data_IF_105573601931
#
_entry.id   IF_105573601931
#
_cell.length_a   1.000
_cell.length_b   1.000
_cell.length_c   1.000
_cell.angle_alpha   90.00
_cell.angle_beta   90.00
_cell.angle_gamma   90.00
#
_symmetry.space_group_name_H-M   'P 1'
#
loop_
_entity.id
_entity.type
_entity.pdbx_description
1 polymer ?
#
# COMPACT_ATOMS: atom_id res chain seq x y z
N UNK A 1 3.78 24.23 1.58
CA UNK A 1 3.68 22.80 1.48
C UNK A 1 3.30 21.59 2.63
N UNK A 2 4.68 21.93 3.36
CA UNK A 2 5.44 21.76 4.82
C UNK A 2 4.66 21.02 5.83
N UNK A 3 3.62 21.80 6.56
CA UNK A 3 2.65 21.64 7.44
C UNK A 3 1.62 20.87 6.95
N UNK A 4 1.28 20.66 5.64
CA UNK A 4 0.25 19.93 4.96
C UNK A 4 0.44 18.23 5.25
N UNK A 5 1.89 18.14 4.50
CA UNK A 5 2.96 16.66 4.88
C UNK A 5 3.11 16.28 6.23
N UNK A 6 3.58 17.09 7.29
CA UNK A 6 3.31 16.83 8.50
C UNK A 6 2.30 16.20 8.88
N UNK A 7 0.94 16.72 8.77
CA UNK A 7 0.19 16.25 9.41
C UNK A 7 -0.56 15.27 8.43
N UNK A 8 -0.58 15.00 7.56
CA UNK A 8 -1.45 13.70 6.95
C UNK A 8 -0.01 12.77 6.54
N UNK A 9 0.96 12.80 6.84
CA UNK A 9 1.46 11.52 6.19
C UNK A 9 1.78 10.50 7.78
N UNK A 10 1.67 11.37 8.83
CA UNK A 10 1.59 9.96 10.09
C UNK A 10 0.03 9.10 9.51
N UNK A 11 -0.75 9.61 9.42
CA UNK A 11 -2.21 9.00 8.95
C UNK A 11 -2.02 8.35 8.05
N UNK A 12 -1.72 9.16 7.06
CA UNK A 12 -1.36 8.28 5.72
C UNK A 12 -0.44 6.90 5.81
N UNK A 13 0.50 6.85 6.26
CA UNK A 13 1.72 6.31 6.93
C UNK A 13 0.30 4.77 8.07
N UNK A 14 -0.03 5.09 8.72
CA UNK A 14 -1.19 3.95 9.59
C UNK A 14 -1.65 3.92 8.83
N UNK A 15 -3.01 4.51 8.19
CA UNK A 15 -3.56 3.82 7.58
C UNK A 15 -3.14 2.74 6.58
N UNK A 16 -2.33 3.28 5.61
CA UNK A 16 -1.96 2.68 4.64
C UNK A 16 -1.44 1.37 4.71
N UNK A 17 -0.68 1.13 5.98
CA UNK A 17 -0.01 -0.14 6.58
C UNK A 17 -0.94 -1.05 7.00
N UNK A 18 -2.08 -0.62 7.71
CA UNK A 18 -2.98 -1.12 8.18
C UNK A 18 -3.99 -1.63 6.80
N UNK A 19 -4.30 -1.03 5.88
CA UNK A 19 -4.74 -1.52 4.37
C UNK A 19 -4.03 -2.86 3.96
N UNK A 20 -2.62 -2.75 3.82
CA UNK A 20 -1.82 -3.98 3.06
C UNK A 20 -1.58 -5.17 4.23
N UNK A 21 -1.62 -4.74 5.59
CA UNK A 21 -1.46 -5.79 6.72
C UNK A 21 -2.78 -6.70 6.29
N UNK A 22 -4.32 -6.66 6.09
CA UNK A 22 -5.17 -6.63 6.12
C UNK A 22 -5.08 -7.52 4.38
N UNK A 23 -4.63 -7.04 3.45
CA UNK A 23 -4.58 -7.42 2.08
C UNK A 23 -3.51 -8.91 2.10
N UNK A 24 -2.76 -8.97 2.82
CA UNK A 24 -1.38 -9.97 2.94
C UNK A 24 -2.41 -11.02 3.55
N UNK A 25 -3.27 -10.63 4.92
CA UNK A 25 -3.77 -11.75 5.43
C UNK A 25 -5.03 -12.52 4.93
N UNK A 26 -5.53 -11.40 4.22
CA UNK A 26 -7.08 -11.69 2.70
C UNK A 26 -6.32 -12.82 2.08
N UNK A 27 -5.40 -12.70 1.02
CA UNK A 27 -4.07 -13.51 0.26
C UNK A 27 -4.23 -14.83 0.92
N UNK A 28 -3.13 -14.73 2.04
CA UNK A 28 -2.75 -16.09 2.87
C UNK A 28 -4.10 -16.97 3.40
N UNK A 29 -5.36 -16.40 3.55
CA UNK A 29 -6.35 -17.08 4.21
C UNK A 29 -7.45 -17.18 3.07
N UNK A 30 -7.03 -17.45 1.43
CA UNK A 30 -7.48 -17.36 0.54
C UNK A 30 -9.36 -17.07 0.10
N UNK A 31 -9.46 -16.02 1.23
CA UNK A 31 -11.19 -15.32 1.10
C UNK A 31 -11.23 -14.63 -0.18
N UNK A 32 -11.83 -15.60 -1.10
CA UNK A 32 -12.22 -15.14 -2.52
C UNK A 32 -13.04 -13.67 -2.56
N UNK A 33 -13.73 -13.65 -1.43
CA UNK A 33 -14.98 -12.55 -1.43
C UNK A 33 -14.28 -11.34 -1.32
N UNK A 34 -12.88 -11.11 -0.93
CA UNK A 34 -12.19 -10.01 -0.86
C UNK A 34 -11.06 -9.17 -1.64
N UNK A 35 -10.69 -10.26 -2.73
CA UNK A 35 -9.91 -10.01 -3.66
C UNK A 35 -10.28 -8.66 -4.93
N UNK A 36 -11.59 -9.05 -4.89
CA UNK A 36 -12.30 -7.84 -5.60
C UNK A 36 -11.96 -5.97 -5.10
N UNK A 37 -11.72 -6.57 -3.74
CA UNK A 37 -11.18 -5.00 -3.07
C UNK A 37 -10.29 -4.52 -2.96
N UNK A 38 -8.59 -5.42 -3.07
CA UNK A 38 -7.53 -5.38 -3.15
C UNK A 38 -6.90 -4.22 -4.22
N UNK A 39 -7.37 -4.67 -5.53
CA UNK A 39 -7.10 -3.85 -6.65
C UNK A 39 -7.81 -2.23 -6.52
N UNK A 40 -8.85 -1.99 -5.82
CA UNK A 40 -9.31 -0.67 -5.49
C UNK A 40 -8.30 -0.08 -4.22
N UNK A 41 -8.26 -0.68 -3.52
CA UNK A 41 -7.58 -0.43 -2.33
C UNK A 41 -6.23 0.28 -2.53
N UNK A 42 -5.64 -0.32 -3.58
CA UNK A 42 -4.10 -0.61 -4.00
C UNK A 42 -3.96 1.09 -4.98
N UNK A 43 -5.28 1.30 -5.66
CA UNK A 43 -5.78 2.30 -6.53
C UNK A 43 -6.05 3.48 -5.62
N UNK A 44 -6.64 3.65 -4.59
CA UNK A 44 -7.41 4.34 -3.67
C UNK A 44 -5.63 4.93 -3.21
N UNK A 45 -4.82 4.34 -2.66
CA UNK A 45 -3.59 4.10 -1.65
C UNK A 45 -2.66 4.89 -2.50
N UNK A 46 -2.52 4.75 -4.10
CA UNK A 46 -1.65 5.45 -4.80
C UNK A 46 -2.36 6.79 -4.91
N UNK A 47 -3.68 7.13 -5.31
CA UNK A 47 -4.16 8.51 -5.17
C UNK A 47 -3.48 9.20 -4.31
N UNK A 48 -4.02 8.76 -2.76
CA UNK A 48 -3.70 9.27 -1.78
C UNK A 48 -1.67 9.64 -1.72
N UNK A 49 -1.43 8.54 -2.00
CA UNK A 49 0.33 8.89 -2.31
C UNK A 49 0.59 10.18 -3.27
N UNK A 50 -0.38 9.91 -4.29
CA UNK A 50 0.40 11.35 -5.36
C UNK A 50 -0.21 12.74 -4.64
N UNK A 51 -0.98 12.75 -3.61
CA UNK A 51 -1.96 13.92 -2.94
C UNK A 51 -0.89 14.01 -2.43
N UNK A 52 0.33 13.40 -1.39
CA UNK A 52 1.09 13.29 -0.38
C UNK A 52 2.53 13.55 -1.05
N UNK A 53 2.45 13.46 -2.61
CA UNK A 53 4.55 13.86 -3.42
C UNK A 53 5.00 12.57 -2.96
N UNK A 54 4.38 11.63 -2.60
CA UNK A 54 5.57 10.04 -2.21
C UNK A 54 5.47 9.43 -3.58
N UNK A 55 6.30 10.03 -4.33
CA UNK A 55 6.54 9.57 -5.73
C UNK A 55 7.08 8.36 -5.68
N UNK A 56 7.51 7.81 -4.78
CA UNK A 56 8.08 6.01 -5.05
C UNK A 56 7.85 5.14 -4.55
N UNK A 57 6.45 5.46 -3.48
CA UNK A 57 5.16 4.88 -3.34
C UNK A 57 3.75 4.67 -4.16
N UNK A 58 3.99 5.52 -4.97
CA UNK A 58 2.78 5.94 -6.33
C UNK A 58 2.91 4.45 -7.17
N UNK A 59 4.31 4.28 -8.17
CA UNK A 59 4.61 3.43 -9.07
C UNK A 59 4.13 2.00 -8.26
N UNK A 60 5.16 1.64 -6.77
CA UNK A 60 4.74 0.57 -6.04
C UNK A 60 3.15 0.32 -6.55
N UNK A 61 2.31 1.24 -5.76
CA UNK A 61 0.56 0.99 -5.40
C UNK A 61 0.20 0.70 -6.73
N UNK A 62 0.78 1.23 -7.69
CA UNK A 62 -0.19 0.64 -9.54
C UNK A 62 0.41 -0.85 -9.75
N UNK A 63 1.80 -0.93 -9.33
CA UNK A 63 2.07 -1.97 -9.46
C UNK A 63 1.39 -3.27 -8.89
N UNK A 64 1.35 -2.92 -7.83
CA UNK A 64 -0.02 -3.70 -6.92
C UNK A 64 -1.76 -4.10 -7.55
N UNK A 65 -2.00 -2.94 -7.94
CA UNK A 65 -2.89 -2.73 -8.37
C UNK A 65 -3.40 -3.84 -9.60
N UNK A 66 -1.93 -4.08 -10.64
CA UNK A 66 -2.09 -4.85 -11.50
C UNK A 66 -1.79 -6.25 -11.24
N UNK A 67 -1.18 -6.66 -10.20
CA UNK A 67 -1.00 -7.71 -10.04
C UNK A 67 -2.26 -8.42 -9.04
N UNK A 68 -3.02 -7.32 -8.43
CA UNK A 68 -3.82 -7.60 -7.47
C UNK A 68 -4.74 -7.97 -8.47
N UNK A 69 -5.35 -7.35 -9.43
CA UNK A 69 -6.00 -8.01 -10.32
C UNK A 69 -5.57 -8.97 -11.45
N UNK A 70 -4.45 -9.42 -11.73
CA UNK A 70 -3.95 -10.73 -12.09
C UNK A 70 -4.36 -11.89 -11.63
N UNK A 71 -3.90 -11.86 -10.04
CA UNK A 71 -4.44 -12.82 -9.23
C UNK A 71 -6.04 -13.11 -9.31
N UNK A 72 -6.61 -12.08 -8.89
CA UNK A 72 -7.97 -12.01 -8.87
C UNK A 72 -8.69 -13.11 -10.56
N UNK A 73 -8.04 -13.09 -11.43
CA UNK A 73 -8.26 -13.53 -12.48
C UNK A 73 -7.86 -14.95 -12.20
N UNK A 74 -6.26 -15.11 -12.38
CA UNK A 74 -5.99 -16.29 -12.24
C UNK A 74 -6.17 -17.27 -11.02
N UNK A 75 -6.27 -16.69 -10.01
CA UNK A 75 -6.22 -17.34 -8.54
C UNK A 75 -5.62 -18.51 -8.51
N UNK A 76 -4.20 -18.10 -9.01
CA UNK A 76 -2.91 -19.39 -8.85
C UNK A 76 -2.02 -18.96 -7.68
N UNK A 77 -1.16 -19.84 -7.39
CA UNK A 77 -0.40 -19.84 -6.01
C UNK A 77 0.68 -18.58 -6.65
N UNK A 78 1.04 -19.37 -7.76
CA UNK A 78 2.49 -17.92 -8.08
C UNK A 78 1.84 -16.76 -8.36
N UNK A 79 0.79 -15.90 -8.72
CA UNK A 79 0.32 -14.64 -8.53
C UNK A 79 -0.01 -14.07 -7.38
N UNK A 80 -0.42 -15.66 -6.49
CA UNK A 80 -0.78 -15.16 -4.91
C UNK A 80 0.79 -14.78 -4.35
N UNK A 81 1.66 -15.39 -4.63
CA UNK A 81 3.61 -15.03 -3.94
C UNK A 81 3.76 -13.73 -4.42
N UNK A 82 3.46 -13.60 -5.82
CA UNK A 82 4.08 -12.11 -6.66
C UNK A 82 3.51 -11.30 -5.69
N UNK A 83 1.88 -11.22 -5.10
CA UNK A 83 1.42 -10.16 -4.95
C UNK A 83 1.78 -9.86 -3.85
N UNK A 84 2.17 -11.24 -2.57
CA UNK A 84 2.62 -11.28 -1.09
C UNK A 84 3.86 -10.09 -1.50
N UNK A 85 4.91 -10.60 -1.87
CA UNK A 85 6.22 -10.19 -2.18
C UNK A 85 5.75 -8.52 -2.17
N UNK A 86 5.03 -8.08 -3.58
CA UNK A 86 4.73 -6.74 -3.72
C UNK A 86 4.05 -5.98 -2.57
N UNK A 87 3.37 -6.69 -2.10
CA UNK A 87 2.82 -5.89 -0.80
C UNK A 87 3.73 -6.06 0.26
N UNK A 88 4.90 -6.73 0.36
CA UNK A 88 5.71 -6.90 1.67
C UNK A 88 6.90 -5.46 1.42
N UNK A 89 7.43 -5.39 -0.22
CA UNK A 89 7.76 -4.53 -0.15
C UNK A 89 7.33 -2.82 -0.26
N UNK A 90 5.69 -2.92 -0.35
CA UNK A 90 5.08 -1.12 -0.44
C UNK A 90 5.00 -1.03 1.42
N UNK A 91 4.64 -1.90 1.86
CA UNK A 91 4.72 -1.61 3.35
C UNK A 91 6.20 -1.45 4.22
N UNK A 92 7.14 -2.23 3.42
CA UNK A 92 8.63 -1.60 4.10
C UNK A 92 8.67 -0.11 3.61
N UNK A 93 8.45 0.18 2.17
CA UNK A 93 8.69 1.77 1.81
C UNK A 93 8.08 2.70 2.61
N UNK A 94 6.77 2.31 2.53
CA UNK A 94 5.99 3.34 3.48
C UNK A 94 6.43 3.58 4.93
N UNK A 95 6.96 2.03 5.56
CA UNK A 95 7.70 2.15 6.81
C UNK A 95 8.86 3.62 6.89
N UNK A 96 9.35 2.98 5.74
CA UNK A 96 10.69 4.02 5.60
C UNK A 96 10.77 5.23 5.79
N UNK A 97 8.84 5.84 5.10
CA UNK A 97 9.00 7.50 4.95
C UNK A 97 8.49 7.48 6.37
N UNK A 98 7.70 6.71 6.80
CA UNK A 98 7.50 7.31 8.04
C UNK A 98 8.80 7.44 9.33
N UNK A 99 9.23 6.81 9.06
CA UNK A 99 10.44 7.20 9.86
C UNK A 99 11.36 8.13 9.32
N UNK A 100 11.73 8.34 8.36
CA UNK A 100 12.40 9.40 7.62
C UNK A 100 11.96 10.82 7.66
N UNK A 101 10.18 10.52 7.98
CA UNK A 101 9.78 12.43 8.38
C UNK A 101 9.90 12.63 9.60
N UNK A 102 10.61 14.08 9.67
CA UNK A 102 10.44 14.82 10.97
C UNK A 102 9.34 15.13 12.00
N UNK A 103 9.74 14.47 13.43
CA UNK A 103 8.54 14.77 13.96
C UNK A 103 8.15 16.28 14.22
N UNK A 104 7.03 16.18 14.13
CA UNK A 104 6.46 18.07 14.57
C UNK A 104 6.84 18.62 16.02
N UNK A 105 8.19 18.64 16.48
CA UNK A 105 8.60 19.43 17.14
C UNK A 105 9.99 19.29 17.53
N UNK A 106 10.99 19.43 16.30
CA UNK A 106 12.61 18.99 16.88
C UNK A 106 12.97 20.78 15.90
N UNK A 107 11.80 21.64 16.33
CA UNK A 107 12.61 23.00 14.92
C UNK A 107 12.49 24.41 16.19
#
# INVERSE_FOLDING_TARGET
>A
MDDLHARFLPQFVKLARARIAKAIKVIAEREAATFARLATELHTLAGEAGLLGLHDVVPLARDGESKAKAFQVSRSDADAEVLLAMLRELDHRIEQIGVAAPTPGDS
#
